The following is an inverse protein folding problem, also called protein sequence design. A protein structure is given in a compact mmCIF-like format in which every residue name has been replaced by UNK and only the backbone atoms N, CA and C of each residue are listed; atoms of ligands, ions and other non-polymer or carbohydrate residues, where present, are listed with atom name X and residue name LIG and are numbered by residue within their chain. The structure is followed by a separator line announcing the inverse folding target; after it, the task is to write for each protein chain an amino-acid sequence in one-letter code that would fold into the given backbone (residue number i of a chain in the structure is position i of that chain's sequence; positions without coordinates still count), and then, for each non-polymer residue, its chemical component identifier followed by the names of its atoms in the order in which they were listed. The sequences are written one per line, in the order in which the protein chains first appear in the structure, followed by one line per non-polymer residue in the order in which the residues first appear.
data_IF_384734059165
#
_entry.id   IF_384734059165
#
_cell.length_a   1.000
_cell.length_b   1.000
_cell.length_c   1.000
_cell.angle_alpha   90.00
_cell.angle_beta   90.00
_cell.angle_gamma   90.00
#
_symmetry.space_group_name_H-M   'P 1'
#
loop_
_entity.id
_entity.type
_entity.pdbx_description
1 polymer ?
#
# COMPACT_ATOMS: atom_id res chain seq x y z
N UNK A 1 30.88 20.68 45.21
CA UNK A 1 29.52 19.69 45.25
C UNK A 1 28.11 19.76 44.35
N UNK A 2 27.79 21.12 44.47
CA UNK A 2 26.39 21.77 43.79
C UNK A 2 26.54 22.10 42.29
N UNK A 3 27.64 22.43 41.91
CA UNK A 3 28.10 22.34 40.29
C UNK A 3 28.58 21.18 39.94
N UNK A 4 28.56 19.60 40.62
CA UNK A 4 28.73 18.25 39.76
C UNK A 4 27.43 17.56 40.21
N UNK A 5 26.54 18.18 40.98
CA UNK A 5 24.99 17.48 41.00
C UNK A 5 24.63 18.26 39.62
N UNK A 6 24.61 19.36 39.69
CA UNK A 6 23.61 19.87 38.23
C UNK A 6 23.89 19.43 36.99
N UNK A 7 25.33 19.35 36.79
CA UNK A 7 25.60 18.87 35.60
C UNK A 7 26.22 17.31 35.48
N UNK A 8 25.61 16.95 36.78
CA UNK A 8 25.33 14.99 36.42
C UNK A 8 23.85 15.02 36.03
N UNK A 9 23.07 16.11 36.70
CA UNK A 9 21.21 16.27 36.21
C UNK A 9 21.15 16.41 35.10
N UNK A 10 21.90 17.47 34.31
CA UNK A 10 21.82 17.99 32.66
C UNK A 10 22.14 16.53 31.87
N UNK A 11 23.27 15.59 32.08
CA UNK A 11 24.21 14.78 32.03
C UNK A 11 22.93 13.50 31.36
N UNK A 12 22.39 13.42 32.48
CA UNK A 12 21.52 12.54 32.62
C UNK A 12 19.81 13.02 31.70
N UNK A 13 19.59 13.96 31.64
CA UNK A 13 18.35 14.21 30.92
C UNK A 13 18.54 14.19 29.58
N UNK A 14 20.13 14.87 29.29
CA UNK A 14 20.51 14.43 27.57
C UNK A 14 20.58 13.35 27.74
N UNK A 15 21.03 12.51 28.34
CA UNK A 15 21.26 10.90 28.03
C UNK A 15 19.95 10.44 27.40
N UNK A 16 18.64 10.83 28.34
CA UNK A 16 17.15 10.52 28.42
C UNK A 16 16.47 10.58 27.23
N UNK A 17 16.94 12.36 26.73
CA UNK A 17 16.21 12.76 25.44
C UNK A 17 16.79 12.16 24.60
N UNK A 18 18.18 11.84 24.61
CA UNK A 18 18.88 10.70 23.19
C UNK A 18 18.22 9.56 23.16
N UNK A 19 17.79 8.43 24.21
CA UNK A 19 17.10 7.25 24.57
C UNK A 19 15.75 7.19 24.09
N UNK A 20 14.97 8.40 24.17
CA UNK A 20 13.66 8.44 23.89
C UNK A 20 13.44 8.64 22.38
N UNK A 21 14.25 9.93 21.52
CA UNK A 21 14.66 9.90 20.13
C UNK A 21 14.92 8.79 19.61
N UNK A 22 16.14 7.84 20.03
CA UNK A 22 16.16 6.68 19.21
C UNK A 22 15.34 5.59 19.39
N UNK A 23 14.64 5.70 20.21
CA UNK A 23 13.27 4.86 20.43
C UNK A 23 12.35 4.71 19.85
N UNK A 24 12.16 5.94 19.03
CA UNK A 24 11.09 6.32 17.96
C UNK A 24 11.65 6.37 16.60
N UNK A 25 12.58 6.81 16.40
CA UNK A 25 13.20 6.79 14.82
C UNK A 25 13.02 5.34 13.98
N UNK A 26 13.10 4.24 14.39
CA UNK A 26 12.95 2.84 14.00
C UNK A 26 11.12 2.80 13.41
N UNK A 27 10.19 3.43 14.32
CA UNK A 27 8.49 3.37 14.95
C UNK A 27 8.69 3.86 13.56
N UNK A 28 9.27 5.60 13.09
CA UNK A 28 9.26 6.13 12.12
C UNK A 28 9.50 5.49 10.69
N UNK A 29 10.79 5.46 10.83
CA UNK A 29 11.45 4.61 9.61
C UNK A 29 10.11 3.43 8.96
N UNK A 30 9.63 2.48 9.79
CA UNK A 30 8.80 1.17 9.76
C UNK A 30 7.95 2.31 9.11
N UNK A 31 7.07 3.13 10.04
CA UNK A 31 5.74 3.84 9.39
C UNK A 31 5.80 4.08 7.53
N UNK A 32 7.20 4.81 7.51
CA UNK A 32 7.26 5.24 6.46
C UNK A 32 7.13 4.88 5.06
N UNK A 33 8.27 3.23 5.45
CA UNK A 33 8.18 2.31 4.60
C UNK A 33 6.96 0.96 4.34
N UNK A 34 5.88 1.47 5.12
CA UNK A 34 4.90 0.77 5.28
C UNK A 34 4.48 1.83 4.01
N UNK A 35 4.00 2.99 3.98
CA UNK A 35 3.21 3.88 3.15
C UNK A 35 3.68 4.06 2.22
N UNK A 36 4.76 3.86 1.90
CA UNK A 36 5.38 3.69 0.41
C UNK A 36 5.18 2.47 -0.13
N UNK A 37 5.08 1.48 0.06
CA UNK A 37 5.02 -0.02 -0.02
C UNK A 37 3.07 -0.02 -0.18
N UNK A 38 1.97 0.38 0.48
CA UNK A 38 0.75 0.76 0.31
C UNK A 38 0.67 1.88 -0.99
N UNK A 39 1.46 3.04 -1.27
CA UNK A 39 1.15 3.79 -2.70
C UNK A 39 1.62 2.95 -3.65
N UNK A 40 2.66 2.38 -3.64
CA UNK A 40 3.43 0.83 -4.98
C UNK A 40 1.92 0.21 -5.03
N UNK A 41 1.50 -0.46 -3.85
CA UNK A 41 0.29 -1.68 -4.28
C UNK A 41 -0.75 -1.43 -4.35
N UNK A 42 -1.40 0.30 -4.35
CA UNK A 42 -2.42 0.61 -5.06
C UNK A 42 -2.14 1.07 -6.31
N UNK A 43 -0.84 2.01 -6.83
CA UNK A 43 -0.51 2.08 -8.37
C UNK A 43 -0.46 0.79 -8.93
N UNK A 44 -0.14 -0.34 -8.73
CA UNK A 44 -0.12 -1.42 -9.22
C UNK A 44 -1.31 -1.99 -9.61
N UNK A 45 -2.50 -2.11 -8.66
CA UNK A 45 -3.72 -1.96 -8.68
C UNK A 45 -4.48 -1.53 -10.03
N UNK A 46 -4.04 -0.07 -9.75
CA UNK A 46 -4.65 0.63 -10.70
C UNK A 46 -4.26 0.33 -12.15
N UNK A 47 -2.94 0.34 -12.46
CA UNK A 47 -2.26 -0.24 -13.61
C UNK A 47 -2.57 -1.45 -14.14
N UNK A 48 -3.02 -2.44 -12.78
CA UNK A 48 -3.95 -3.83 -13.76
C UNK A 48 -4.88 -3.94 -14.20
N UNK A 49 -6.34 -3.47 -13.01
CA UNK A 49 -7.65 -2.33 -13.57
C UNK A 49 -7.44 -1.86 -14.86
N UNK A 50 -6.42 -0.97 -15.48
CA UNK A 50 -6.39 0.07 -16.65
C UNK A 50 -6.20 -1.23 -17.87
N UNK A 51 -5.26 -2.04 -17.89
CA UNK A 51 -4.71 -3.16 -18.84
C UNK A 51 -6.19 -4.21 -18.96
N UNK A 52 -7.01 -4.66 -17.78
CA UNK A 52 -7.74 -5.57 -17.98
C UNK A 52 -8.70 -4.41 -18.82
N UNK A 53 -9.15 -2.99 -18.48
CA UNK A 53 -10.57 -2.28 -18.70
C UNK A 53 -9.92 -2.29 -20.67
N UNK A 54 -8.77 -1.92 -20.74
CA UNK A 54 -7.85 -2.20 -22.13
C UNK A 54 -8.08 -3.17 -23.07
N UNK A 55 -8.17 -4.39 -22.27
CA UNK A 55 -8.35 -5.25 -22.97
C UNK A 55 -9.69 -5.79 -23.48
N UNK A 56 -10.60 -5.28 -22.53
CA UNK A 56 -12.46 -5.27 -22.57
C UNK A 56 -12.63 -4.30 -23.65
N UNK A 57 -12.16 -3.14 -23.60
CA UNK A 57 -12.77 -1.78 -24.31
C UNK A 57 -12.45 -2.23 -26.13
N UNK A 58 -11.01 -2.76 -25.84
CA UNK A 58 -10.51 -3.17 -27.59
C UNK A 58 -10.94 -4.44 -28.33
N UNK A 59 -11.55 -4.89 -27.31
CA UNK A 59 -11.94 -6.73 -28.05
C UNK A 59 -10.75 -7.35 -28.22
N UNK A 60 -9.42 -6.91 -27.12
CA UNK A 60 -8.31 -7.68 -27.41
C UNK A 60 -8.96 -9.28 -27.29
N UNK A 61 -8.36 -9.89 -28.14
CA UNK A 61 -8.53 -11.66 -28.20
C UNK A 61 -7.49 -12.25 -27.53
N UNK A 62 -7.29 -12.46 -26.01
CA UNK A 62 -6.32 -13.47 -25.18
C UNK A 62 -7.13 -14.06 -24.37
N UNK A 63 -7.96 -14.39 -25.10
CA UNK A 63 -8.97 -15.26 -24.67
C UNK A 63 -8.35 -17.15 -24.99
N UNK A 64 -7.69 -17.40 -25.80
CA UNK A 64 -7.11 -18.55 -26.49
C UNK A 64 -5.75 -18.64 -25.36
N UNK A 65 -5.19 -17.89 -25.18
CA UNK A 65 -3.95 -18.18 -24.31
C UNK A 65 -3.89 -18.30 -23.05
N UNK A 66 -5.46 -17.77 -22.40
CA UNK A 66 -5.73 -18.75 -20.73
C UNK A 66 -6.29 -19.79 -21.33
N UNK A 67 -5.79 -20.86 -20.55
CA UNK A 67 -6.03 -22.40 -20.46
C UNK A 67 -7.48 -22.58 -19.78
N UNK A 68 -7.63 -21.81 -18.70
CA UNK A 68 -9.07 -21.67 -18.25
C UNK A 68 -10.24 -21.33 -19.41
N UNK A 69 -10.08 -20.41 -19.90
CA UNK A 69 -11.18 -19.97 -21.09
C UNK A 69 -10.80 -20.14 -22.45
N UNK A 70 -9.94 -21.32 -22.91
CA UNK A 70 -9.52 -20.89 -24.40
C UNK A 70 -10.85 -21.93 -25.08
N UNK A 71 -11.40 -22.85 -24.07
CA UNK A 71 -12.57 -23.76 -24.89
C UNK A 71 -13.93 -23.25 -24.18
N UNK A 72 -14.14 -21.80 -23.79
CA UNK A 72 -15.04 -21.24 -23.15
C UNK A 72 -15.93 -20.44 -24.00
N UNK A 73 -17.24 -20.42 -24.36
CA UNK A 73 -17.73 -18.94 -25.30
C UNK A 73 -17.47 -18.05 -24.47
N UNK A 74 -16.89 -16.91 -25.55
CA UNK A 74 -16.44 -15.78 -25.32
C UNK A 74 -17.37 -14.36 -24.36
N UNK A 75 -18.36 -14.84 -23.96
CA UNK A 75 -19.16 -13.88 -22.75
C UNK A 75 -18.75 -14.28 -21.64
N UNK A 76 -18.50 -15.80 -21.14
CA UNK A 76 -17.56 -15.97 -20.05
C UNK A 76 -16.59 -15.63 -19.53
N UNK A 77 -16.08 -15.41 -20.74
CA UNK A 77 -14.75 -14.77 -20.64
C UNK A 77 -14.59 -13.01 -20.34
N UNK A 78 -15.53 -12.58 -20.97
CA UNK A 78 -16.07 -11.35 -21.02
C UNK A 78 -16.81 -11.01 -19.31
N UNK A 79 -17.34 -11.85 -18.78
CA UNK A 79 -18.22 -11.37 -17.60
C UNK A 79 -16.93 -11.96 -16.83
N UNK A 80 -16.26 -12.61 -17.25
CA UNK A 80 -14.82 -12.82 -16.01
C UNK A 80 -14.23 -11.36 -15.53
N UNK A 81 -13.81 -11.19 -17.15
CA UNK A 81 -12.88 -9.71 -17.02
C UNK A 81 -13.97 -8.75 -16.13
N UNK A 82 -14.96 -8.12 -16.38
CA UNK A 82 -15.83 -7.34 -16.00
C UNK A 82 -15.53 -7.43 -14.27
N UNK A 83 -15.97 -9.03 -13.64
CA UNK A 83 -15.74 -9.32 -12.31
C UNK A 83 -14.35 -8.88 -11.53
N UNK A 84 -13.26 -9.13 -12.62
CA UNK A 84 -12.39 -8.63 -11.75
C UNK A 84 -11.96 -7.63 -12.34
N UNK A 85 -12.11 -6.17 -13.11
CA UNK A 85 -12.16 -5.18 -12.70
C UNK A 85 -12.94 -4.77 -11.73
N UNK A 86 -13.71 -5.03 -11.60
CA UNK A 86 -14.82 -4.38 -10.37
C UNK A 86 -13.96 -4.93 -9.12
N UNK A 87 -13.63 -5.99 -9.17
CA UNK A 87 -13.07 -6.51 -7.61
C UNK A 87 -12.24 -5.96 -6.92
N UNK A 88 -11.03 -5.52 -8.19
CA UNK A 88 -9.81 -4.64 -8.36
C UNK A 88 -9.97 -3.34 -8.09
N UNK A 89 -11.28 -2.79 -8.47
CA UNK A 89 -11.85 -1.75 -8.46
C UNK A 89 -12.19 -0.94 -6.47
N UNK A 90 -13.38 -2.28 -6.27
CA UNK A 90 -13.11 -2.56 -4.97
C UNK A 90 -12.27 -2.19 -4.35
N UNK A 91 -11.39 -2.57 -4.50
CA UNK A 91 -10.31 -3.31 -3.29
C UNK A 91 -9.46 -1.65 -3.12
N UNK A 92 -9.09 -1.09 -4.58
CA UNK A 92 -8.57 -0.16 -5.03
C UNK A 92 -9.42 0.96 -3.91
N UNK A 93 -10.55 1.33 -3.78
CA UNK A 93 -11.32 2.49 -2.80
C UNK A 93 -11.14 2.07 -1.29
N UNK A 94 -11.03 0.04 -1.06
CA UNK A 94 -10.57 -0.10 0.10
C UNK A 94 -9.00 0.57 0.76
N UNK A 95 -8.27 0.37 0.07
CA UNK A 95 -7.09 0.43 0.10
C UNK A 95 -6.57 2.35 0.41
N UNK A 96 -7.53 2.69 -0.46
CA UNK A 96 -7.68 4.51 -0.49
C UNK A 96 -8.39 5.09 0.81
N UNK A 97 -8.85 4.53 1.34
CA UNK A 97 -10.13 4.41 2.13
C UNK A 97 -9.04 4.24 3.53
N UNK A 98 -8.35 3.19 3.83
CA UNK A 98 -7.41 3.06 4.30
C UNK A 98 -6.31 4.02 4.75
N UNK A 99 -6.06 4.39 3.56
CA UNK A 99 -4.71 5.30 3.68
C UNK A 99 -5.50 6.53 3.98
N UNK A 100 -6.47 7.00 3.83
CA UNK A 100 -7.10 8.73 4.60
C UNK A 100 -7.23 8.52 5.76
N UNK A 101 -7.78 7.18 6.88
CA UNK A 101 -7.94 6.57 8.10
C UNK A 101 -6.71 7.34 8.54
N UNK A 102 -5.60 6.68 7.98
CA UNK A 102 -4.34 7.15 8.66
C UNK A 102 -3.79 7.68 8.38
N UNK A 103 -3.68 8.84 7.88
CA UNK A 103 -3.14 10.35 7.87
C UNK A 103 -4.62 11.03 8.78
N UNK A 104 -5.30 10.77 8.90
CA UNK A 104 -6.31 11.49 10.05
C UNK A 104 -5.87 11.73 11.71
N UNK A 105 -5.50 10.58 11.98
CA UNK A 105 -5.04 10.09 13.27
C UNK A 105 -3.11 10.34 13.37
#
# INVERSE_FOLDING_TARGET
MVLFISVTILAAVVIAYQDLRRADQPLIYYKEKYEELQRAYIELAKSHSYILETIMKNNVNIQPYLADFANKPPEEFNEYLRRRIVAMQLEIERLEYEKQKLIQK
#
